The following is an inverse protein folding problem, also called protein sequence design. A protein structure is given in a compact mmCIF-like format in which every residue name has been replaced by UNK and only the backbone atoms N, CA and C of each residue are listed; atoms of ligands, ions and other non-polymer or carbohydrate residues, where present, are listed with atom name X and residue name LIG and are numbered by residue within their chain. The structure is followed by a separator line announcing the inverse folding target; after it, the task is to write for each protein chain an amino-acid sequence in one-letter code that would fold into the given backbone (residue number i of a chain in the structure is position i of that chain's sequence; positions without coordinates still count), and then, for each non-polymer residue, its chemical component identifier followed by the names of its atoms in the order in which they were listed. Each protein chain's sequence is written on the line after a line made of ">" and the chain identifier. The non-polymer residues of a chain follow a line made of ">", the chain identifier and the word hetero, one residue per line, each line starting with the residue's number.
data_IF_559286616016
#
_entry.id   IF_559286616016
#
_cell.length_a   1.000
_cell.length_b   1.000
_cell.length_c   1.000
_cell.angle_alpha   90.00
_cell.angle_beta   90.00
_cell.angle_gamma   90.00
#
_symmetry.space_group_name_H-M   'P 1'
#
loop_
_entity.id
_entity.type
_entity.pdbx_description
1 polymer ?
#
# COMPACT_ATOMS: atom_id res chain seq x y z
N UNK A 1 9.57 -3.17 16.43
CA UNK A 1 10.49 -4.12 15.75
C UNK A 1 10.96 -3.77 14.14
N UNK A 2 11.84 -3.76 13.87
CA UNK A 2 12.72 -3.24 12.92
C UNK A 2 12.48 -3.55 11.70
N UNK A 3 12.00 -3.24 10.18
CA UNK A 3 11.84 -3.83 9.08
C UNK A 3 13.34 -5.16 8.59
N UNK A 4 14.25 -4.55 8.79
CA UNK A 4 15.46 -4.80 9.14
C UNK A 4 15.82 -6.42 10.06
N UNK A 5 15.08 -6.66 10.79
CA UNK A 5 15.13 -7.62 11.83
C UNK A 5 14.56 -8.95 11.50
N UNK A 6 12.87 -8.29 10.41
CA UNK A 6 12.00 -9.09 10.22
C UNK A 6 12.25 -9.58 8.26
N UNK A 7 12.69 -8.96 7.96
CA UNK A 7 13.88 -9.54 6.56
C UNK A 7 15.37 -10.52 6.32
N UNK A 8 15.55 -9.90 7.95
CA UNK A 8 17.07 -11.24 8.25
C UNK A 8 15.99 -12.08 8.97
N UNK A 9 15.47 -12.50 9.55
CA UNK A 9 14.92 -13.93 9.98
C UNK A 9 13.83 -14.59 9.02
N UNK A 10 13.32 -13.81 7.80
CA UNK A 10 12.48 -13.86 6.60
C UNK A 10 13.97 -15.48 5.37
N UNK A 11 14.92 -14.46 5.85
CA UNK A 11 16.16 -14.98 5.31
C UNK A 11 16.86 -16.01 5.75
N UNK A 12 16.22 -16.36 6.82
CA UNK A 12 17.06 -17.28 7.36
C UNK A 12 17.73 -17.54 8.40
N UNK A 13 18.64 -16.11 8.01
CA UNK A 13 19.72 -15.67 8.85
C UNK A 13 19.97 -15.36 9.90
N UNK A 14 20.95 -16.45 11.06
CA UNK A 14 22.00 -15.30 12.02
C UNK A 14 21.92 -13.74 12.10
N UNK A 15 21.80 -13.02 12.75
CA UNK A 15 22.30 -11.70 12.69
C UNK A 15 24.58 -12.06 12.81
N UNK A 16 25.08 -12.89 13.29
CA UNK A 16 26.52 -12.85 12.61
C UNK A 16 26.89 -13.52 11.30
N UNK A 17 25.59 -14.63 10.82
CA UNK A 17 25.93 -14.95 9.62
C UNK A 17 25.87 -13.80 8.22
N UNK A 18 24.44 -13.17 8.86
CA UNK A 18 24.17 -12.00 7.65
C UNK A 18 25.15 -10.50 7.47
N UNK A 19 25.96 -10.50 8.83
CA UNK A 19 27.09 -9.20 9.24
C UNK A 19 28.09 -10.02 8.47
N UNK A 20 28.28 -11.68 8.35
CA UNK A 20 29.61 -12.00 7.63
C UNK A 20 29.27 -11.49 5.89
N UNK A 21 28.18 -12.31 5.88
CA UNK A 21 27.82 -12.09 3.77
C UNK A 21 27.82 -11.17 3.99
N UNK A 22 26.94 -10.33 4.14
CA UNK A 22 26.91 -8.61 3.81
C UNK A 22 28.08 -8.10 4.02
N UNK A 23 29.34 -7.95 4.86
CA UNK A 23 30.29 -7.15 4.88
C UNK A 23 31.30 -7.76 3.99
N UNK A 24 31.40 -8.76 3.59
CA UNK A 24 32.08 -9.67 2.50
C UNK A 24 31.86 -8.87 0.84
N UNK A 25 30.48 -8.96 0.90
CA UNK A 25 29.64 -8.56 -0.07
C UNK A 25 29.79 -7.08 -0.70
N UNK A 26 29.51 -6.37 0.57
CA UNK A 26 29.88 -4.74 -0.26
C UNK A 26 31.06 -4.23 0.38
N UNK A 27 32.44 -5.20 1.15
CA UNK A 27 33.46 -4.86 1.42
C UNK A 27 33.15 -3.17 2.39
N UNK A 28 32.18 -3.88 3.73
CA UNK A 28 32.26 -3.24 4.51
C UNK A 28 32.85 -2.98 5.98
N UNK A 29 32.64 -2.93 7.33
CA UNK A 29 33.19 -3.25 8.85
C UNK A 29 31.81 -3.01 9.70
N UNK A 30 31.15 -3.56 8.98
CA UNK A 30 29.65 -3.71 10.64
C UNK A 30 30.28 -4.23 11.44
N UNK A 31 30.03 -4.09 12.89
CA UNK A 31 30.25 -4.83 14.09
C UNK A 31 28.98 -5.56 14.82
N UNK A 32 29.09 -6.15 15.26
CA UNK A 32 27.38 -6.64 15.61
C UNK A 32 26.72 -5.72 16.67
N UNK A 33 27.08 -4.75 17.56
CA UNK A 33 26.80 -4.20 18.18
C UNK A 33 25.91 -2.86 16.56
N UNK A 34 26.81 -2.62 15.76
CA UNK A 34 25.83 -1.74 14.64
C UNK A 34 25.09 -2.53 14.32
N UNK A 35 24.87 -3.45 14.02
CA UNK A 35 23.83 -4.45 13.08
C UNK A 35 22.78 -4.22 14.71
N UNK A 36 23.12 -4.85 15.24
CA UNK A 36 21.70 -4.84 16.40
C UNK A 36 21.33 -3.21 16.73
N UNK A 37 21.75 -2.28 16.51
CA UNK A 37 21.63 -0.82 16.99
C UNK A 37 20.45 -0.64 15.76
N UNK A 38 21.08 -0.81 14.46
CA UNK A 38 19.76 -0.75 13.29
C UNK A 38 18.47 -1.57 13.20
N UNK A 39 18.90 -2.86 13.85
CA UNK A 39 17.67 -4.24 14.16
C UNK A 39 16.84 -3.55 15.34
N UNK A 40 16.98 -2.62 15.97
CA UNK A 40 16.47 -2.19 16.86
C UNK A 40 15.75 -0.51 16.89
N UNK A 41 16.09 -0.46 16.07
CA UNK A 41 16.00 1.74 14.86
C UNK A 41 16.71 2.19 16.03
N UNK A 42 17.81 2.13 17.01
CA UNK A 42 18.62 2.93 17.82
C UNK A 42 19.53 3.52 16.84
N UNK A 43 20.04 3.02 15.89
CA UNK A 43 20.74 3.94 14.81
C UNK A 43 20.31 3.46 13.37
N UNK A 44 20.27 4.75 12.22
CA UNK A 44 19.96 4.47 11.41
C UNK A 44 21.69 4.05 10.24
N UNK A 45 21.36 3.29 9.25
CA UNK A 45 22.58 2.82 8.39
C UNK A 45 22.37 4.43 7.51
N UNK A 46 23.81 4.65 7.15
CA UNK A 46 23.98 5.87 6.20
C UNK A 46 23.52 5.12 4.36
N UNK A 47 23.43 6.30 4.01
CA UNK A 47 22.13 6.53 2.59
C UNK A 47 23.23 4.93 1.80
N UNK A 48 24.34 5.33 1.21
CA UNK A 48 25.00 4.28 0.92
C UNK A 48 24.49 3.01 1.30
N UNK A 49 25.29 2.45 2.82
CA UNK A 49 24.17 1.40 3.39
C UNK A 49 22.93 0.76 3.50
N UNK A 50 22.46 1.77 2.97
CA UNK A 50 20.63 1.49 3.38
C UNK A 50 20.29 0.96 1.90
N UNK A 51 21.22 1.54 0.62
CA UNK A 51 21.10 1.15 -0.75
C UNK A 51 21.41 -0.71 -0.44
N UNK A 52 22.76 -0.56 -0.05
CA UNK A 52 23.39 -1.85 0.02
C UNK A 52 22.57 -3.03 0.57
N UNK A 53 21.69 -2.37 1.82
CA UNK A 53 20.67 -3.18 2.35
C UNK A 53 19.53 -3.40 1.49
N UNK A 54 19.11 -2.89 0.96
CA UNK A 54 17.82 -2.90 0.06
C UNK A 54 18.82 -4.04 -1.24
N UNK A 55 19.53 -3.49 -1.25
CA UNK A 55 19.84 -4.67 -2.50
C UNK A 55 20.08 -5.85 -2.43
N UNK A 56 20.60 -6.01 -1.00
CA UNK A 56 20.93 -6.91 -0.35
C UNK A 56 20.12 -8.17 -0.33
N UNK A 57 18.48 -7.73 0.45
CA UNK A 57 17.45 -8.24 0.41
C UNK A 57 16.60 -8.19 -1.03
N UNK A 58 16.69 -7.76 -1.86
CA UNK A 58 15.60 -7.47 -3.02
C UNK A 58 14.69 -6.80 -3.03
N UNK A 59 14.84 -5.52 -1.59
CA UNK A 59 13.74 -4.90 -1.60
C UNK A 59 14.00 -3.16 -2.21
N UNK A 60 12.84 -2.16 -1.90
CA UNK A 60 13.12 -0.76 -2.02
C UNK A 60 13.90 0.04 -0.94
N UNK A 61 14.80 1.01 -1.01
CA UNK A 61 15.07 1.35 0.33
C UNK A 61 13.50 2.27 1.05
N UNK A 62 12.91 2.93 0.00
CA UNK A 62 11.75 3.35 0.74
C UNK A 62 10.73 2.31 1.86
N UNK A 63 10.87 0.77 1.36
CA UNK A 63 10.40 -0.33 1.85
C UNK A 63 11.24 -0.33 3.23
N UNK A 64 12.64 -0.34 3.28
CA UNK A 64 13.65 -0.32 4.23
C UNK A 64 13.46 1.13 5.72
N UNK A 65 12.50 2.08 4.85
CA UNK A 65 13.17 3.66 5.56
C UNK A 65 11.22 3.48 6.33
N UNK A 66 10.45 2.38 5.90
CA UNK A 66 9.05 2.70 6.55
C UNK A 66 8.32 3.92 6.00
N UNK A 67 8.75 4.73 4.95
CA UNK A 67 7.96 5.80 4.51
C UNK A 67 6.79 4.67 4.17
N UNK A 68 6.45 3.73 2.92
CA UNK A 68 5.44 3.37 2.70
C UNK A 68 4.70 2.19 4.31
N UNK A 69 3.99 3.14 5.15
CA UNK A 69 2.99 2.33 6.43
C UNK A 69 2.79 1.10 5.45
N UNK A 70 2.73 0.24 6.33
CA UNK A 70 2.13 -0.99 6.14
C UNK A 70 2.19 -1.81 4.80
N UNK A 71 2.46 -2.86 4.29
CA UNK A 71 2.29 -3.53 3.24
C UNK A 71 0.86 -4.16 3.02
N UNK A 72 -0.01 -3.72 3.91
CA UNK A 72 -1.82 -3.75 3.66
C UNK A 72 -2.17 -2.83 2.85
N UNK A 73 -1.06 -1.35 3.00
CA UNK A 73 -2.14 -0.38 1.92
C UNK A 73 -1.72 -0.26 0.57
N UNK A 74 -0.70 -0.87 -0.35
CA UNK A 74 -0.61 -1.27 -1.70
C UNK A 74 -1.25 -2.14 -2.35
N UNK A 75 -2.64 -3.10 -1.40
CA UNK A 75 -3.27 -3.86 -1.93
C UNK A 75 -4.39 -3.12 -1.13
N UNK A 76 -4.16 -2.24 -0.31
CA UNK A 76 -5.95 -1.53 0.50
C UNK A 76 -6.18 -0.16 -0.33
N UNK A 77 -4.90 0.58 -1.07
CA UNK A 77 -5.11 1.66 -1.67
C UNK A 77 -5.60 1.44 -3.39
N UNK A 78 -4.85 0.02 -3.97
CA UNK A 78 -5.31 -0.35 -5.32
C UNK A 78 -6.97 -1.27 -4.90
N UNK A 79 -7.24 -1.80 -4.13
CA UNK A 79 -8.27 -2.32 -3.60
C UNK A 79 -9.10 -1.02 -2.98
N UNK A 80 -8.34 0.30 -2.37
CA UNK A 80 -9.72 1.24 -1.75
C UNK A 80 -10.64 1.70 -2.90
N UNK A 81 -9.63 2.36 -4.29
CA UNK A 81 -9.88 2.90 -5.25
C UNK A 81 -10.99 1.66 -6.12
N UNK A 82 -10.72 0.40 -6.10
CA UNK A 82 -11.87 -0.57 -6.54
C UNK A 82 -13.01 -0.81 -5.68
N UNK A 83 -12.59 -0.62 -4.33
CA UNK A 83 -13.76 -0.59 -3.43
C UNK A 83 -14.88 0.50 -3.50
N UNK A 84 -14.23 1.75 -3.54
CA UNK A 84 -15.35 3.10 -3.93
C UNK A 84 -16.45 2.48 -4.92
N UNK A 85 -15.67 2.36 -6.17
CA UNK A 85 -16.27 1.71 -7.34
C UNK A 85 -17.13 0.53 -7.22
N UNK A 86 -16.87 0.08 -6.04
CA UNK A 86 -17.71 -1.93 -6.11
C UNK A 86 -18.98 -0.98 -5.01
N UNK A 87 -18.41 -0.28 -3.90
CA UNK A 87 -19.47 -0.51 -2.83
C UNK A 87 -20.36 0.77 -3.59
N UNK A 88 -20.42 1.96 -4.18
CA UNK A 88 -20.88 2.85 -4.95
C UNK A 88 -21.90 2.04 -5.83
N UNK A 89 -21.35 0.77 -6.87
CA UNK A 89 -22.40 0.27 -7.66
C UNK A 89 -22.95 -0.78 -6.95
N UNK A 90 -22.69 -0.92 -5.62
CA UNK A 90 -24.06 -2.20 -4.68
C UNK A 90 -24.48 -1.25 -4.19
N UNK A 91 -24.85 0.38 -4.29
CA UNK A 91 -25.43 1.28 -3.40
C UNK A 91 -26.85 1.58 -4.59
N UNK A 92 -26.04 1.53 -5.75
CA UNK A 92 -27.10 1.75 -6.94
C UNK A 92 -27.70 0.76 -7.05
N UNK A 93 -27.52 -0.48 -6.96
CA UNK A 93 -28.04 -1.90 -7.45
C UNK A 93 -29.37 -1.62 -5.97
N UNK A 94 -29.18 -1.49 -4.86
CA UNK A 94 -29.96 -1.59 -3.78
C UNK A 94 -31.11 -0.86 -3.60
N UNK A 95 -30.97 0.69 -4.55
CA UNK A 95 -31.98 1.63 -4.99
C UNK A 95 -33.02 1.02 -5.42
N UNK A 96 -34.36 0.90 -4.73
CA UNK A 96 -35.37 0.75 -5.33
C UNK A 96 -35.54 1.42 -6.91
N UNK A 97 -36.55 0.39 -8.02
CA UNK A 97 -36.57 0.68 -9.32
C UNK A 97 -37.79 1.74 -9.21
N UNK A 98 -37.51 3.27 -10.38
CA UNK A 98 -38.24 4.08 -9.89
C UNK A 98 -39.89 3.64 -10.32
N UNK A 99 -40.47 2.73 -10.85
CA UNK A 99 -41.55 1.91 -11.00
C UNK A 99 -41.94 1.36 -10.05
N UNK A 100 -41.83 0.75 -8.75
CA UNK A 100 -42.38 0.27 -7.52
C UNK A 100 -43.47 0.80 -7.56
N UNK A 101 -44.88 -0.14 -7.45
CA UNK A 101 -45.99 0.12 -7.55
C UNK A 101 -46.66 0.74 -6.02
N UNK A 102 -47.03 2.00 -5.67
CA UNK A 102 -47.42 2.21 -4.48
C UNK A 102 -46.22 3.60 -3.82
N UNK A 103 -45.40 4.19 -4.33
CA UNK A 103 -44.30 5.23 -4.27
C UNK A 103 -45.30 6.38 -4.73
N UNK A 104 -45.35 7.57 -3.81
CA UNK A 104 -45.53 8.80 -4.09
C UNK A 104 -44.77 9.77 -5.44
N UNK A 105 -45.07 10.52 -6.29
CA UNK A 105 -44.50 10.98 -7.20
C UNK A 105 -43.64 11.64 -7.21
N UNK A 106 -43.25 12.33 -5.62
CA UNK A 106 -42.20 13.30 -5.41
C UNK A 106 -41.12 12.07 -4.65
N UNK A 107 -41.64 11.14 -4.14
CA UNK A 107 -40.84 9.81 -3.83
C UNK A 107 -39.88 9.37 -4.89
N UNK A 108 -40.71 9.02 -5.80
CA UNK A 108 -40.07 8.84 -7.36
C UNK A 108 -39.31 9.45 -7.66
N UNK A 109 -39.01 10.72 -8.01
CA UNK A 109 -38.29 11.94 -8.39
C UNK A 109 -37.12 11.95 -7.82
N UNK A 110 -37.08 12.24 -6.30
CA UNK A 110 -35.78 11.85 -5.15
C UNK A 110 -35.27 10.47 -5.67
N UNK A 111 -35.95 9.53 -6.03
CA UNK A 111 -34.70 8.41 -6.10
C UNK A 111 -34.15 8.43 -7.09
N UNK A 112 -34.89 8.82 -8.35
CA UNK A 112 -34.36 9.21 -9.48
C UNK A 112 -33.17 10.18 -9.55
N UNK A 113 -32.80 11.38 -8.73
CA UNK A 113 -32.00 12.15 -8.88
C UNK A 113 -31.24 11.36 -7.80
N UNK A 114 -30.78 10.96 -6.68
CA UNK A 114 -30.69 10.04 -6.16
C UNK A 114 -29.56 8.86 -6.71
N UNK A 115 -30.53 8.21 -7.59
CA UNK A 115 -29.76 7.63 -8.97
C UNK A 115 -29.07 7.91 -9.59
N UNK A 116 -28.93 8.95 -10.47
CA UNK A 116 -28.29 9.99 -11.36
C UNK A 116 -26.88 10.30 -10.67
N UNK A 117 -26.93 10.87 -9.40
CA UNK A 117 -25.63 11.05 -8.94
C UNK A 117 -25.27 10.63 -8.42
N UNK A 118 -25.40 9.09 -7.88
CA UNK A 118 -24.53 8.16 -7.23
C UNK A 118 -24.08 7.42 -8.47
N UNK A 119 -24.47 7.23 -9.56
CA UNK A 119 -24.02 7.01 -11.11
C UNK A 119 -22.85 7.89 -11.68
N UNK A 120 -22.71 9.48 -11.50
CA UNK A 120 -21.92 10.20 -12.16
C UNK A 120 -20.72 10.03 -10.80
N UNK A 121 -20.85 9.98 -9.90
CA UNK A 121 -19.72 9.80 -8.54
C UNK A 121 -19.38 8.26 -9.07
N UNK A 122 -19.94 7.42 -9.30
CA UNK A 122 -19.04 5.71 -9.81
C UNK A 122 -18.34 6.23 -10.82
N UNK A 123 -18.95 6.81 -11.93
CA UNK A 123 -18.10 6.77 -13.21
C UNK A 123 -16.75 8.23 -12.67
N UNK A 124 -17.05 8.91 -12.19
CA UNK A 124 -15.95 10.00 -11.76
C UNK A 124 -14.80 8.72 -10.56
N UNK A 125 -15.33 8.17 -9.70
CA UNK A 125 -14.03 7.01 -8.93
C UNK A 125 -13.58 6.04 -10.08
N UNK A 126 -14.22 5.69 -11.05
CA UNK A 126 -13.27 5.11 -12.33
C UNK A 126 -12.46 5.52 -12.72
N UNK A 127 -12.27 6.53 -12.92
CA UNK A 127 -11.63 7.90 -13.79
C UNK A 127 -10.77 8.37 -12.84
N UNK A 128 -10.83 8.71 -11.44
CA UNK A 128 -9.73 8.64 -11.21
C UNK A 128 -8.83 7.19 -10.61
N UNK A 129 -9.28 6.28 -10.37
CA UNK A 129 -8.76 5.08 -10.29
C UNK A 129 -7.69 4.55 -11.49
N UNK A 130 -7.89 5.30 -12.77
CA UNK A 130 -7.48 5.05 -14.39
C UNK A 130 -6.50 5.93 -13.88
N UNK A 131 -6.17 7.38 -13.90
CA UNK A 131 -5.27 8.42 -13.39
C UNK A 131 -4.51 7.79 -12.83
N UNK A 132 -4.32 7.27 -12.01
CA UNK A 132 -3.43 6.82 -10.64
C UNK A 132 -2.74 5.65 -11.51
N UNK A 133 -2.69 5.26 -12.15
CA UNK A 133 -1.96 4.05 -12.83
C UNK A 133 -1.17 4.59 -14.48
N UNK A 134 -1.68 6.20 -15.17
CA UNK A 134 -0.91 6.63 -15.45
C UNK A 134 0.37 7.41 -15.15
N UNK A 135 0.54 8.06 -14.01
CA UNK A 135 1.33 8.65 -13.38
C UNK A 135 3.18 8.33 -13.14
N UNK A 136 2.80 6.62 -13.03
CA UNK A 136 4.17 5.65 -12.93
C UNK A 136 4.77 5.52 -14.39
N UNK A 137 4.32 6.31 -15.36
CA UNK A 137 5.29 5.95 -16.45
C UNK A 137 6.43 6.88 -17.19
N UNK A 138 7.25 7.44 -16.43
CA UNK A 138 8.62 7.92 -16.76
C UNK A 138 9.50 7.37 -15.96
#
# INVERSE_FOLDING_TARGET
>A
MTRFRALRLKSGLSQTEFRRQYNERYNRSYTAAAISQIEHGKRMPELGALRDFADFYGVSVDYLLGQKGDEQDEQAEEAAGRQISAKLKNLVEQLPKENQAGMDDEVKENIGILRNLLHQSLILARRVERDEKSWFRY
#
